data_IF_476458824591
#
_entry.id   IF_476458824591
#
_cell.length_a   1.000
_cell.length_b   1.000
_cell.length_c   1.000
_cell.angle_alpha   90.00
_cell.angle_beta   90.00
_cell.angle_gamma   90.00
#
_symmetry.space_group_name_H-M   'P 1'
#
loop_
_entity.id
_entity.type
_entity.pdbx_description
1 polymer ?
#
# COMPACT_ATOMS: atom_id res chain seq x y z
N UNK A 1 -64.22 54.94 -43.15
CA UNK A 1 -63.69 53.75 -43.69
C UNK A 1 -63.19 52.96 -42.35
N UNK A 2 -63.73 51.93 -41.54
CA UNK A 2 -63.06 51.08 -40.55
C UNK A 2 -62.63 50.06 -41.21
N UNK A 3 -61.37 49.79 -41.06
CA UNK A 3 -61.38 47.84 -41.07
C UNK A 3 -61.25 47.82 -39.92
N UNK A 4 -62.23 46.34 -39.15
CA UNK A 4 -61.89 46.00 -38.43
C UNK A 4 -61.15 45.18 -38.27
N UNK A 5 -60.18 44.33 -37.34
CA UNK A 5 -59.47 42.91 -37.61
C UNK A 5 -59.79 42.19 -36.72
N UNK A 6 -60.76 41.00 -36.97
CA UNK A 6 -60.84 39.95 -36.28
C UNK A 6 -60.04 39.27 -35.36
N UNK A 7 -58.98 39.32 -34.58
CA UNK A 7 -58.35 38.81 -33.66
C UNK A 7 -59.12 37.92 -33.14
N UNK A 8 -58.93 36.37 -33.18
CA UNK A 8 -59.69 35.32 -32.95
C UNK A 8 -59.39 35.00 -31.55
N UNK A 9 -60.00 34.86 -30.63
CA UNK A 9 -59.73 35.05 -29.19
C UNK A 9 -59.13 33.28 -28.73
N UNK A 10 -57.69 33.07 -28.85
CA UNK A 10 -57.30 32.04 -29.19
C UNK A 10 -57.35 32.02 -27.28
N UNK A 11 -58.52 31.19 -26.30
CA UNK A 11 -58.73 30.86 -25.39
C UNK A 11 -57.45 30.28 -24.49
N UNK A 12 -56.78 30.96 -23.59
CA UNK A 12 -55.47 30.76 -22.94
C UNK A 12 -56.09 29.28 -22.34
N UNK A 13 -57.05 28.54 -22.02
CA UNK A 13 -57.46 27.12 -22.05
C UNK A 13 -57.13 26.48 -22.81
N UNK A 14 -56.80 26.71 -24.33
CA UNK A 14 -56.79 25.81 -25.43
C UNK A 14 -55.03 25.51 -25.31
N UNK A 15 -54.23 26.66 -24.73
CA UNK A 15 -53.08 26.42 -24.71
C UNK A 15 -52.47 25.92 -23.51
N UNK A 16 -53.16 25.93 -22.55
CA UNK A 16 -53.51 25.21 -21.37
C UNK A 16 -53.05 23.76 -20.97
N UNK A 17 -54.57 23.35 -22.15
CA UNK A 17 -54.38 22.13 -22.14
C UNK A 17 -53.34 21.29 -23.15
N UNK A 18 -52.86 22.26 -24.23
CA UNK A 18 -52.00 21.80 -25.44
C UNK A 18 -50.68 21.38 -24.53
N UNK A 19 -50.27 22.04 -23.62
CA UNK A 19 -49.12 22.31 -22.34
C UNK A 19 -48.90 20.95 -21.47
N UNK A 20 -50.45 20.62 -21.07
CA UNK A 20 -50.40 19.73 -19.91
C UNK A 20 -50.63 18.09 -20.87
N UNK A 21 -50.87 18.32 -22.34
CA UNK A 21 -50.87 17.27 -22.96
C UNK A 21 -48.84 16.69 -23.75
N UNK A 22 -48.72 17.69 -23.84
CA UNK A 22 -46.94 17.54 -23.85
C UNK A 22 -46.37 17.10 -22.76
N UNK A 23 -46.31 17.84 -21.39
CA UNK A 23 -46.22 17.22 -20.23
C UNK A 23 -46.39 15.97 -19.83
N UNK A 24 -47.34 15.74 -20.02
CA UNK A 24 -48.11 13.85 -20.15
C UNK A 24 -47.50 12.97 -21.04
N UNK A 25 -46.99 13.52 -22.25
CA UNK A 25 -46.07 12.49 -23.13
C UNK A 25 -45.04 12.05 -22.51
N UNK A 26 -44.30 13.16 -22.19
CA UNK A 26 -42.64 13.10 -22.03
C UNK A 26 -42.67 12.73 -20.82
N UNK A 27 -43.54 11.94 -19.78
CA UNK A 27 -43.31 10.83 -18.91
C UNK A 27 -43.46 9.45 -18.89
N UNK A 28 -44.17 9.35 -19.92
CA UNK A 28 -44.23 8.11 -20.37
C UNK A 28 -43.38 6.89 -21.51
N UNK A 29 -41.59 7.64 -21.62
CA UNK A 29 -40.69 6.46 -22.49
C UNK A 29 -39.41 7.31 -21.34
N UNK A 30 -39.36 6.91 -20.11
CA UNK A 30 -37.95 6.47 -19.33
C UNK A 30 -37.68 5.48 -19.88
N UNK A 31 -37.08 4.39 -20.97
CA UNK A 31 -36.89 3.44 -20.88
C UNK A 31 -35.59 3.61 -19.18
N UNK A 32 -36.81 1.96 -18.29
CA UNK A 32 -36.23 1.41 -17.54
C UNK A 32 -34.63 0.90 -18.01
N UNK A 33 -33.24 1.49 -18.07
CA UNK A 33 -31.95 0.71 -18.01
C UNK A 33 -32.00 0.89 -16.56
N UNK A 34 -32.77 -0.39 -15.91
CA UNK A 34 -32.39 -0.96 -14.41
C UNK A 34 -30.59 -1.73 -14.80
N UNK A 35 -29.86 -0.98 -15.27
CA UNK A 35 -28.78 -1.52 -14.51
C UNK A 35 -29.03 -2.60 -13.37
N UNK A 36 -28.73 -4.07 -13.54
CA UNK A 36 -28.87 -4.85 -12.11
C UNK A 36 -27.68 -4.43 -11.23
N UNK A 37 -28.26 -3.92 -10.08
CA UNK A 37 -27.19 -3.50 -9.25
C UNK A 37 -26.30 -4.51 -8.93
N UNK A 38 -25.41 -3.87 -9.31
CA UNK A 38 -24.16 -4.82 -8.73
C UNK A 38 -24.35 -4.61 -7.38
N UNK A 39 -23.71 -6.09 -6.30
CA UNK A 39 -22.77 -6.11 -5.35
C UNK A 39 -21.93 -5.69 -4.75
N UNK A 40 -21.82 -4.97 -3.60
CA UNK A 40 -20.93 -4.09 -2.91
C UNK A 40 -20.04 -5.40 -2.99
N UNK A 41 -19.54 -6.93 -3.47
CA UNK A 41 -18.76 -7.28 -3.36
C UNK A 41 -17.93 -7.01 -5.14
N UNK A 42 -19.11 -7.38 -6.18
CA UNK A 42 -18.89 -6.91 -7.44
C UNK A 42 -18.08 -5.57 -7.66
N UNK A 43 -18.72 -4.76 -7.20
CA UNK A 43 -18.02 -3.44 -7.23
C UNK A 43 -16.79 -3.14 -6.38
N UNK A 44 -16.37 -3.95 -5.41
CA UNK A 44 -14.79 -3.89 -4.88
C UNK A 44 -13.93 -4.84 -5.38
N UNK A 45 -14.85 -6.10 -6.49
CA UNK A 45 -13.77 -7.00 -7.27
C UNK A 45 -14.07 -6.04 -8.71
N UNK A 46 -14.57 -5.17 -8.86
CA UNK A 46 -14.31 -4.10 -10.06
C UNK A 46 -13.41 -2.99 -9.89
N UNK A 47 -13.34 -2.45 -9.05
CA UNK A 47 -12.50 -1.45 -8.55
C UNK A 47 -10.94 -2.16 -8.33
N UNK A 48 -10.95 -2.86 -8.16
CA UNK A 48 -9.38 -3.77 -7.68
C UNK A 48 -8.75 -3.92 -9.19
N UNK A 49 -10.15 -4.40 -10.17
CA UNK A 49 -9.44 -5.05 -11.52
C UNK A 49 -8.95 -3.81 -12.36
N UNK A 50 -9.89 -2.81 -11.96
CA UNK A 50 -9.44 -1.91 -12.73
C UNK A 50 -8.38 -0.99 -12.44
N UNK A 51 -8.29 -0.78 -11.40
CA UNK A 51 -7.27 -0.31 -10.24
C UNK A 51 -5.69 -0.54 -11.16
N UNK A 52 -5.63 -2.53 -11.01
CA UNK A 52 -4.47 -2.65 -11.37
C UNK A 52 -4.41 -2.94 -12.60
N UNK A 53 -5.41 -2.69 -13.84
CA UNK A 53 -5.19 -2.76 -15.32
C UNK A 53 -4.85 -1.17 -15.32
N UNK A 54 -5.15 -0.24 -15.02
CA UNK A 54 -4.15 1.54 -15.10
C UNK A 54 -2.62 1.25 -14.64
N UNK A 55 -2.20 0.24 -15.12
CA UNK A 55 -1.03 0.53 -14.42
C UNK A 55 0.08 1.40 -14.47
N UNK A 56 0.12 1.93 -15.95
CA UNK A 56 0.58 3.16 -16.47
C UNK A 56 0.20 4.19 -16.05
N UNK A 57 -1.05 4.51 -15.20
CA UNK A 57 -0.95 6.02 -14.26
C UNK A 57 -0.87 5.36 -13.01
N UNK A 58 -1.04 4.69 -12.49
CA UNK A 58 -0.44 4.64 -10.59
C UNK A 58 0.95 4.61 -11.10
N UNK A 59 1.83 3.71 -12.26
CA UNK A 59 3.15 3.69 -12.09
C UNK A 59 3.59 5.37 -11.97
N UNK A 60 3.35 6.22 -13.77
CA UNK A 60 3.26 7.53 -13.56
C UNK A 60 3.14 7.96 -12.17
N UNK A 61 2.26 8.38 -12.01
CA UNK A 61 2.21 9.25 -10.61
C UNK A 61 2.76 8.88 -9.75
N UNK A 62 3.61 7.79 -9.07
CA UNK A 62 4.42 6.71 -8.01
C UNK A 62 5.62 7.39 -8.61
N UNK A 63 6.14 7.81 -9.89
CA UNK A 63 7.18 8.30 -10.06
C UNK A 63 7.09 9.64 -10.25
N UNK A 64 5.93 10.53 -10.23
CA UNK A 64 5.44 11.94 -10.37
C UNK A 64 6.19 12.42 -8.81
N UNK A 65 5.22 11.40 -7.43
CA UNK A 65 5.42 11.58 -6.21
C UNK A 65 7.12 11.31 -5.89
N UNK A 66 7.82 10.57 -6.17
CA UNK A 66 9.34 10.50 -5.98
C UNK A 66 9.64 11.66 -6.81
N UNK A 67 9.64 11.94 -7.80
CA UNK A 67 10.41 13.25 -8.50
C UNK A 67 10.10 14.45 -7.70
N UNK A 68 8.96 14.26 -7.00
CA UNK A 68 8.54 15.72 -6.05
C UNK A 68 9.21 16.03 -5.03
N UNK A 69 8.92 14.41 -4.41
CA UNK A 69 9.63 14.49 -2.76
C UNK A 69 11.08 14.85 -3.13
N UNK A 70 11.74 14.06 -3.75
CA UNK A 70 13.12 14.96 -4.50
C UNK A 70 13.86 15.83 -4.70
N UNK A 71 12.23 17.12 -5.15
CA UNK A 71 12.95 18.53 -5.55
C UNK A 71 13.71 19.22 -5.03
N UNK A 72 14.76 19.30 -5.76
CA UNK A 72 15.46 19.89 -4.99
C UNK A 72 16.63 19.13 -4.27
N UNK A 73 16.65 18.03 -4.25
CA UNK A 73 17.60 17.38 -3.52
C UNK A 73 18.96 17.06 -4.27
N UNK A 74 20.32 17.40 -4.15
CA UNK A 74 21.35 16.92 -4.85
C UNK A 74 21.00 15.44 -4.78
N UNK A 75 21.00 14.21 -3.31
CA UNK A 75 21.38 12.93 -3.38
C UNK A 75 19.75 12.27 -4.19
N UNK A 76 18.81 12.89 -4.44
CA UNK A 76 17.40 12.05 -4.39
C UNK A 76 16.83 11.31 -3.72
N UNK A 77 16.76 10.16 -4.23
CA UNK A 77 16.46 8.63 -2.71
C UNK A 77 17.77 8.50 -2.67
N UNK A 78 18.79 8.59 -3.03
CA UNK A 78 20.09 7.83 -2.21
C UNK A 78 20.40 8.47 -0.98
N UNK A 79 19.46 8.98 -0.82
CA UNK A 79 19.42 9.72 0.77
C UNK A 79 19.03 8.90 1.37
N UNK A 80 17.86 8.33 1.70
CA UNK A 80 17.58 7.37 2.37
C UNK A 80 18.54 5.69 2.48
N UNK A 81 19.17 6.08 1.02
CA UNK A 81 20.35 4.67 1.15
C UNK A 81 21.55 5.11 1.69
N UNK A 82 22.39 6.13 2.08
CA UNK A 82 22.80 6.90 2.50
C UNK A 82 23.07 6.42 4.35
N UNK A 83 21.51 7.04 4.31
CA UNK A 83 21.18 6.88 6.05
C UNK A 83 21.09 5.35 6.12
N UNK A 84 20.65 5.08 5.52
CA UNK A 84 20.42 3.14 5.76
C UNK A 84 21.85 2.77 5.91
N UNK A 85 22.75 3.06 5.19
CA UNK A 85 23.98 2.90 5.35
C UNK A 85 25.06 3.71 6.52
N UNK A 86 24.64 4.56 6.98
CA UNK A 86 24.96 5.39 8.15
C UNK A 86 24.89 4.40 9.34
N UNK A 87 23.26 4.01 9.14
CA UNK A 87 22.89 3.17 10.44
C UNK A 87 23.97 1.87 10.46
N UNK A 88 24.10 1.06 9.53
CA UNK A 88 24.91 0.21 9.25
C UNK A 88 25.84 -0.21 10.03
N UNK A 89 26.78 1.19 9.57
CA UNK A 89 28.55 1.41 10.27
C UNK A 89 28.63 1.82 11.36
N UNK A 90 27.34 2.78 12.04
CA UNK A 90 27.19 2.99 13.01
C UNK A 90 26.52 1.64 14.05
N UNK A 91 25.49 0.68 13.84
CA UNK A 91 25.47 -0.21 14.48
C UNK A 91 26.46 -1.44 14.44
N UNK A 92 27.26 -1.65 13.25
CA UNK A 92 28.01 -2.65 13.26
C UNK A 92 29.15 -2.37 13.15
N UNK A 93 29.78 -1.01 13.84
CA UNK A 93 30.96 -0.25 14.35
C UNK A 93 30.85 -0.88 15.97
N UNK A 94 29.85 -0.87 16.81
CA UNK A 94 29.61 -1.32 18.03
C UNK A 94 29.12 -2.60 18.40
N UNK A 95 27.80 -2.99 17.90
CA UNK A 95 27.56 -4.50 18.10
C UNK A 95 28.00 -5.34 17.83
N UNK A 96 28.90 -5.43 17.46
CA UNK A 96 29.74 -7.06 17.47
C UNK A 96 30.73 -7.68 18.32
N UNK A 97 31.63 -6.03 18.65
CA UNK A 97 32.00 -6.32 20.10
C UNK A 97 31.19 -6.38 21.10
N UNK A 98 29.90 -5.93 21.25
CA UNK A 98 29.09 -5.89 22.63
C UNK A 98 28.99 -7.44 22.64
N UNK A 99 28.44 -8.12 21.48
CA UNK A 99 27.79 -9.02 21.36
C UNK A 99 28.46 -10.79 21.18
N UNK A 100 30.44 -9.99 21.42
CA UNK A 100 31.03 -11.50 21.13
C UNK A 100 30.75 -12.02 19.59
N UNK A 101 30.45 -11.00 18.47
CA UNK A 101 30.39 -11.75 17.15
C UNK A 101 30.81 -11.75 16.16
N UNK A 102 31.56 -12.05 15.34
CA UNK A 102 32.31 -11.59 14.36
C UNK A 102 31.36 -10.58 13.28
N UNK A 103 32.59 -9.23 12.82
CA UNK A 103 31.79 -8.66 12.33
C UNK A 103 31.89 -8.92 10.88
N UNK A 104 32.09 -10.26 10.14
CA UNK A 104 31.55 -10.51 8.57
C UNK A 104 30.43 -11.38 8.98
N UNK A 105 30.05 -11.53 9.93
CA UNK A 105 28.38 -12.84 10.18
C UNK A 105 27.41 -11.24 10.80
N UNK A 106 27.57 -10.58 11.20
CA UNK A 106 26.74 -9.65 12.27
C UNK A 106 26.21 -8.59 10.83
N UNK A 107 27.03 -7.48 9.99
CA UNK A 107 27.57 -7.22 9.55
C UNK A 107 26.20 -7.30 8.11
N UNK A 108 26.37 -8.58 7.60
CA UNK A 108 25.76 -8.79 6.36
C UNK A 108 24.29 -8.83 6.87
N UNK A 109 23.92 -9.57 7.99
CA UNK A 109 22.71 -9.54 8.64
C UNK A 109 21.74 -8.78 9.52
N UNK A 110 22.79 -7.32 9.37
CA UNK A 110 22.19 -6.37 9.96
C UNK A 110 21.67 -5.30 8.74
N UNK A 111 22.61 -5.69 7.87
CA UNK A 111 22.29 -4.61 6.37
C UNK A 111 20.98 -5.34 5.86
N UNK A 112 20.95 -6.79 5.40
CA UNK A 112 20.04 -6.96 4.66
C UNK A 112 18.58 -6.77 5.63
N UNK A 113 18.57 -6.76 7.10
CA UNK A 113 17.61 -6.47 8.19
C UNK A 113 17.01 -5.32 7.80
N UNK A 114 18.07 -4.34 8.11
CA UNK A 114 17.71 -2.76 8.28
C UNK A 114 16.71 -2.43 6.78
N UNK A 115 17.69 -3.25 5.65
CA UNK A 115 16.69 -2.66 4.53
C UNK A 115 15.18 -3.18 4.17
N UNK A 116 15.55 -4.59 4.63
CA UNK A 116 13.84 -5.38 4.09
C UNK A 116 13.18 -4.38 5.45
N UNK A 117 13.77 -4.12 6.80
CA UNK A 117 12.55 -3.51 7.63
C UNK A 117 12.34 -2.29 6.81
N UNK A 118 13.01 -1.15 6.33
CA UNK A 118 12.47 -0.30 5.58
C UNK A 118 11.11 -0.09 4.31
N UNK A 119 11.28 -1.03 3.77
CA UNK A 119 10.22 -1.61 3.16
C UNK A 119 9.26 -1.63 4.13
N UNK A 120 9.42 -2.87 4.96
CA UNK A 120 8.19 -3.04 5.68
C UNK A 120 7.52 -1.85 6.38
N UNK A 121 8.03 -1.01 7.14
CA UNK A 121 7.67 0.02 7.51
C UNK A 121 7.31 0.70 6.96
N UNK A 122 7.73 1.48 5.61
CA UNK A 122 7.00 2.27 4.59
C UNK A 122 6.26 1.82 3.75
N UNK A 123 5.53 0.67 3.83
CA UNK A 123 4.43 0.34 3.34
C UNK A 123 3.35 0.41 4.29
N UNK A 124 3.53 0.10 5.85
CA UNK A 124 2.76 0.03 6.62
C UNK A 124 2.35 1.75 6.99
N UNK A 125 3.36 2.33 7.43
CA UNK A 125 3.01 3.78 7.30
C UNK A 125 2.67 4.78 6.23
N UNK A 126 3.09 4.70 4.98
CA UNK A 126 2.64 5.11 3.82
C UNK A 126 1.40 4.53 3.48
N UNK A 127 0.82 2.84 3.59
CA UNK A 127 -0.48 3.11 3.90
C UNK A 127 -1.55 3.20 4.73
N UNK A 128 -1.42 3.90 5.98
CA UNK A 128 -2.08 5.00 6.67
C UNK A 128 -2.17 6.28 5.84
N UNK A 129 -1.43 6.65 5.31
CA UNK A 129 -1.43 8.10 4.78
C UNK A 129 -2.12 8.15 3.03
N UNK A 130 -1.85 6.68 2.77
CA UNK A 130 -2.96 6.68 1.01
C UNK A 130 -3.91 7.62 0.79
N UNK A 131 -5.03 6.95 1.76
CA UNK A 131 -5.97 8.10 1.10
C UNK A 131 -6.54 9.27 2.09
N UNK A 132 -5.69 9.61 3.04
CA UNK A 132 -5.21 10.84 3.42
C UNK A 132 -4.76 12.08 1.98
N UNK A 133 -3.34 11.47 1.73
CA UNK A 133 -3.40 11.94 0.66
C UNK A 133 -3.53 12.95 -0.60
N UNK A 134 -4.95 11.97 -0.92
CA UNK A 134 -5.65 12.05 -2.45
C UNK A 134 -6.91 12.97 -2.03
N UNK A 135 -7.21 12.96 -1.13
CA UNK A 135 -8.67 13.47 -0.38
C UNK A 135 -9.29 14.24 -1.38
N UNK A 136 -8.22 15.13 -2.16
CA UNK A 136 -9.08 16.00 -3.17
C UNK A 136 -9.16 15.88 -4.28
N UNK A 137 -8.03 14.66 -4.96
CA UNK A 137 -7.92 13.96 -6.09
C UNK A 137 -8.97 13.22 -6.11
N UNK A 138 -9.79 12.59 -4.77
CA UNK A 138 -10.47 11.36 -4.79
C UNK A 138 -11.93 11.91 -4.78
N UNK A 139 -12.08 13.30 -4.80
CA UNK A 139 -13.63 13.76 -4.82
C UNK A 139 -13.86 14.34 -6.48
N UNK A 140 -12.33 15.10 -7.28
CA UNK A 140 -12.97 15.80 -8.05
C UNK A 140 -12.70 14.86 -9.70
N UNK A 141 -12.08 13.24 -9.60
CA UNK A 141 -11.71 12.46 -10.66
C UNK A 141 -12.56 11.27 -10.13
N UNK A 142 -13.06 10.44 -10.63
CA UNK A 142 -13.65 9.36 -10.23
C UNK A 142 -12.78 8.58 -10.25
N UNK A 143 -11.90 7.76 -9.91
CA UNK A 143 -10.65 7.50 -10.24
C UNK A 143 -11.22 5.36 -8.71
N UNK A 144 -10.62 4.55 -9.54
CA UNK A 144 -10.46 3.20 -8.57
C UNK A 144 -9.77 3.83 -6.94
N UNK A 145 -10.29 3.56 -5.81
CA UNK A 145 -9.53 3.72 -5.06
C UNK A 145 -8.28 2.94 -4.87
N UNK A 146 -8.56 1.74 -5.70
CA UNK A 146 -7.21 0.37 -5.26
C UNK A 146 -6.08 1.34 -5.98
N UNK A 147 -6.07 2.31 -7.25
CA UNK A 147 -5.27 2.73 -7.81
C UNK A 147 -4.08 3.33 -6.81
N UNK A 148 -4.73 4.26 -5.85
CA UNK A 148 -4.11 5.00 -5.04
C UNK A 148 -2.99 3.90 -4.61
N UNK A 149 -3.86 3.00 -4.05
CA UNK A 149 -3.02 1.81 -3.04
C UNK A 149 -1.72 1.17 -4.15
N UNK A 150 -1.66 1.11 -4.96
CA UNK A 150 -0.87 0.91 -6.21
C UNK A 150 0.14 1.69 -6.38
N UNK A 151 -0.19 3.13 -6.50
CA UNK A 151 0.90 3.91 -6.47
C UNK A 151 1.49 3.73 -5.15
N UNK A 152 1.35 3.74 -4.12
CA UNK A 152 1.73 3.73 -3.04
C UNK A 152 2.77 2.45 -2.55
N UNK A 153 2.17 1.60 -2.63
CA UNK A 153 3.50 -0.06 -2.69
C UNK A 153 4.13 -0.36 -3.59
N UNK A 154 4.03 0.67 -4.92
CA UNK A 154 5.02 0.94 -6.06
C UNK A 154 6.13 1.69 -5.78
N UNK A 155 5.78 3.38 -5.38
CA UNK A 155 6.31 3.79 -4.81
C UNK A 155 7.69 3.07 -4.07
N UNK A 156 6.97 3.10 -2.83
CA UNK A 156 7.77 2.19 -2.02
C UNK A 156 9.07 0.90 -2.29
N UNK A 157 8.41 0.23 -3.51
CA UNK A 157 9.13 -0.76 -4.16
C UNK A 157 10.83 0.06 -4.68
N UNK A 158 9.91 1.46 -5.45
CA UNK A 158 11.09 1.74 -6.36
C UNK A 158 12.31 2.60 -4.91
N UNK A 159 11.68 3.03 -4.19
CA UNK A 159 12.52 3.69 -3.01
C UNK A 159 13.84 2.50 -2.25
N UNK A 160 12.84 1.04 -2.14
CA UNK A 160 13.52 0.02 -1.46
C UNK A 160 14.38 -0.45 -2.71
N UNK A 161 14.13 -0.77 -3.98
CA UNK A 161 15.16 -0.69 -4.99
C UNK A 161 16.69 -0.26 -4.69
N UNK A 162 16.56 1.32 -4.46
CA UNK A 162 17.52 2.29 -4.45
C UNK A 162 18.50 1.68 -3.35
N UNK A 163 17.86 1.36 -1.72
CA UNK A 163 18.56 0.94 -0.73
C UNK A 163 18.90 -0.66 -0.74
N UNK A 164 18.28 -1.34 -1.53
CA UNK A 164 18.65 -3.11 -1.90
C UNK A 164 20.06 -2.91 -2.50
N UNK A 165 20.90 -1.75 -3.16
CA UNK A 165 21.84 -1.88 -4.03
C UNK A 165 22.89 -2.05 -2.75
N UNK A 166 22.83 -1.86 -1.62
CA UNK A 166 23.79 -2.31 -0.18
C UNK A 166 24.10 -3.52 -0.46
N UNK A 167 23.11 -4.12 -0.50
CA UNK A 167 22.98 -5.77 -0.07
C UNK A 167 23.93 -6.48 -1.07
N UNK A 168 23.84 -6.38 -2.29
CA UNK A 168 24.83 -6.87 -3.16
C UNK A 168 26.61 -6.53 -2.66
N UNK A 169 26.79 -5.22 -2.26
CA UNK A 169 28.09 -4.49 -1.81
C UNK A 169 28.49 -5.52 -0.27
N UNK A 170 27.59 -5.67 0.26
CA UNK A 170 28.24 -5.98 1.50
C UNK A 170 28.27 -7.57 1.76
N UNK A 171 27.41 -8.22 0.70
CA UNK A 171 27.69 -10.02 0.31
C UNK A 171 28.94 -9.91 -0.30
N UNK A 172 29.52 -8.76 -1.37
CA UNK A 172 30.51 -8.52 -1.98
C UNK A 172 31.66 -8.81 -0.83
N UNK A 173 31.79 -7.90 -0.13
CA UNK A 173 32.95 -7.47 0.96
C UNK A 173 32.94 -8.67 2.06
N UNK A 174 31.96 -8.92 2.68
CA UNK A 174 32.11 -9.94 3.34
C UNK A 174 32.03 -11.77 3.23
N UNK A 175 32.33 -11.64 1.56
CA UNK A 175 32.09 -12.98 0.58
C UNK A 175 30.82 -13.88 1.47
N UNK A 176 30.02 -13.82 1.56
CA UNK A 176 28.71 -14.26 1.93
C UNK A 176 28.45 -15.37 1.02
N UNK A 177 28.42 -16.80 1.48
CA UNK A 177 27.74 -18.01 0.59
C UNK A 177 26.55 -17.81 -0.32
N UNK A 178 26.43 -17.11 -1.37
CA UNK A 178 24.91 -16.89 -1.79
C UNK A 178 25.06 -17.91 -2.53
N UNK A 179 23.89 -19.09 -2.45
CA UNK A 179 23.78 -20.24 -3.31
C UNK A 179 22.01 -19.50 -3.96
N UNK A 180 21.94 -20.84 -5.00
CA UNK A 180 20.32 -20.55 -5.58
C UNK A 180 19.49 -20.77 -4.70
N UNK A 181 19.59 -20.49 -3.24
CA UNK A 181 18.34 -20.46 -2.46
C UNK A 181 18.02 -18.18 -2.88
N UNK A 182 18.79 -17.83 -3.22
CA UNK A 182 18.61 -16.47 -3.90
C UNK A 182 17.38 -16.37 -4.72
N UNK A 183 17.07 -17.46 -5.23
CA UNK A 183 15.71 -17.34 -6.84
C UNK A 183 14.80 -17.37 -5.32
N UNK A 184 14.54 -17.53 -4.20
CA UNK A 184 13.16 -17.56 -3.21
C UNK A 184 13.13 -15.83 -2.81
N UNK A 185 13.79 -14.80 -3.33
CA UNK A 185 13.53 -13.83 -2.97
C UNK A 185 12.48 -13.17 -3.85
N UNK A 186 12.31 -13.41 -4.90
CA UNK A 186 11.00 -13.25 -5.62
C UNK A 186 9.85 -14.00 -5.29
N UNK A 187 9.49 -15.29 -4.98
CA UNK A 187 8.37 -15.19 -4.24
C UNK A 187 8.26 -14.46 -3.28
N UNK A 188 9.69 -14.67 -2.11
CA UNK A 188 9.21 -14.00 -1.10
C UNK A 188 8.52 -12.28 -1.11
N UNK A 189 9.74 -11.47 -2.01
CA UNK A 189 9.04 -10.08 -2.07
C UNK A 189 7.21 -10.06 -2.77
N UNK A 190 7.04 -10.92 -3.86
CA UNK A 190 5.74 -11.00 -4.25
C UNK A 190 4.68 -10.98 -2.88
N UNK A 191 5.04 -12.38 -2.19
CA UNK A 191 4.20 -12.31 -0.66
C UNK A 191 4.00 -11.01 -0.36
N UNK A 192 5.13 -10.41 0.05
CA UNK A 192 5.44 -8.78 0.83
C UNK A 192 5.03 -8.05 0.10
N UNK A 193 4.66 -7.37 -1.10
CA UNK A 193 3.76 -6.99 -2.24
C UNK A 193 2.51 -6.86 -1.43
N UNK A 194 1.85 -8.44 -1.41
CA UNK A 194 0.88 -8.85 -1.59
C UNK A 194 0.20 -8.30 0.24
N UNK A 195 1.01 -7.88 1.45
CA UNK A 195 1.20 -7.79 2.40
C UNK A 195 0.55 -6.40 2.49
N UNK A 196 1.70 -5.76 1.63
CA UNK A 196 1.26 -4.09 1.92
C UNK A 196 0.39 -3.67 0.95
N UNK A 197 -0.37 -4.61 -0.22
CA UNK A 197 -1.48 -4.17 -0.25
C UNK A 197 -2.77 -4.05 0.36
N UNK A 198 -3.32 -5.40 1.15
CA UNK A 198 -4.31 -5.62 1.79
C UNK A 198 -3.88 -4.40 2.85
N UNK A 199 -3.11 -4.49 3.38
CA UNK A 199 -2.64 -3.47 5.03
C UNK A 199 -2.32 -2.16 4.16
N UNK A 200 -2.28 -1.89 3.12
CA UNK A 200 -2.39 -0.43 2.59
C UNK A 200 -4.32 0.10 2.15
N UNK A 201 -5.40 -0.62 1.75
CA UNK A 201 -6.11 -0.59 2.35
C UNK A 201 -6.95 -0.43 3.02
N UNK A 202 -6.83 -1.12 4.21
CA UNK A 202 -7.15 -1.84 5.62
C UNK A 202 -6.77 -0.28 6.17
N UNK A 203 -5.51 0.13 6.72
CA UNK A 203 -4.72 1.21 7.43
C UNK A 203 -5.36 2.68 7.01
N UNK A 204 -5.54 2.58 5.33
CA UNK A 204 -5.95 3.59 4.65
C UNK A 204 -7.29 4.39 4.66
N UNK A 205 -8.06 3.00 4.92
CA UNK A 205 -9.67 3.48 4.98
C UNK A 205 -9.46 3.83 6.46
N UNK A 206 -8.89 2.77 7.27
CA UNK A 206 -9.55 3.14 8.72
C UNK A 206 -9.22 4.50 9.41
N UNK A 207 -7.88 5.03 8.70
CA UNK A 207 -6.86 6.54 8.66
C UNK A 207 -7.88 7.58 8.29
N UNK A 208 -8.35 7.00 6.81
CA UNK A 208 -9.19 8.42 6.32
C UNK A 208 -10.75 8.63 7.22
N UNK A 209 -11.04 7.77 8.10
CA UNK A 209 -11.85 8.13 9.21
C UNK A 209 -11.58 8.41 10.67
N UNK A 210 -10.33 7.72 11.02
CA UNK A 210 -9.94 8.22 12.38
C UNK A 210 -7.83 8.94 12.12
N UNK A 211 -8.15 10.06 12.15
CA UNK A 211 -6.93 10.88 11.80
C UNK A 211 -5.59 10.47 13.04
N UNK A 212 -6.41 9.74 14.01
CA UNK A 212 -4.87 9.60 15.09
C UNK A 212 -4.74 8.15 14.63
N UNK A 213 -4.93 7.18 13.96
CA UNK A 213 -3.98 5.98 13.65
C UNK A 213 -2.62 6.54 12.63
N UNK A 214 -2.82 7.28 12.09
CA UNK A 214 -0.93 7.63 11.62
C UNK A 214 -0.39 7.21 12.64
N UNK A 215 -0.34 8.43 13.64
CA UNK A 215 0.61 8.54 14.66
C UNK A 215 0.89 7.05 15.27
N UNK A 216 -0.61 6.36 16.15
CA UNK A 216 -0.41 5.38 16.58
C UNK A 216 0.31 4.19 15.81
N UNK A 217 0.28 4.02 14.72
CA UNK A 217 0.70 3.00 13.87
C UNK A 217 2.70 3.39 13.98
N UNK A 218 2.26 4.53 13.65
CA UNK A 218 4.02 4.55 13.55
C UNK A 218 4.66 4.60 14.66
N UNK A 219 3.60 4.88 15.93
CA UNK A 219 4.50 4.31 17.39
C UNK A 219 4.79 3.38 17.39
N UNK A 220 3.71 2.23 16.62
CA UNK A 220 3.54 0.86 16.63
C UNK A 220 4.76 0.43 16.08
N UNK A 221 4.89 0.78 14.85
CA UNK A 221 6.11 0.19 13.81
C UNK A 221 7.79 0.53 14.62
N UNK A 222 7.26 1.55 15.69
CA UNK A 222 9.30 1.86 16.12
C UNK A 222 8.91 0.93 17.33
N UNK A 223 8.28 0.40 18.20
CA UNK A 223 8.15 -0.71 18.96
C UNK A 223 8.70 -1.75 18.24
N UNK A 224 8.27 -2.13 17.77
CA UNK A 224 8.06 -3.36 16.22
C UNK A 224 9.24 -4.01 15.86
N UNK A 225 10.15 -2.75 15.74
CA UNK A 225 11.59 -2.25 15.18
C UNK A 225 12.49 -3.48 16.91
N UNK A 226 11.96 -2.94 17.64
CA UNK A 226 12.62 -3.36 18.77
C UNK A 226 12.58 -4.74 19.06
N UNK A 227 11.11 -5.19 19.10
CA UNK A 227 10.65 -6.83 18.99
C UNK A 227 10.64 -7.43 17.86
N UNK A 228 11.05 -6.98 16.64
CA UNK A 228 11.17 -7.98 15.81
C UNK A 228 13.25 -8.08 15.20
N UNK A 229 13.67 -9.55 15.31
CA UNK A 229 14.86 -9.67 15.36
C UNK A 229 15.34 -8.77 13.55
N UNK A 230 15.70 -7.72 14.18
CA UNK A 230 16.34 -6.95 13.19
C UNK A 230 17.70 -6.49 13.01
N UNK A 231 18.27 -5.95 13.86
CA UNK A 231 19.61 -6.00 14.19
C UNK A 231 20.42 -7.00 15.85
N UNK A 232 19.33 -7.99 15.84
CA UNK A 232 19.88 -9.00 16.99
C UNK A 232 19.10 -9.93 16.91
N UNK A 233 19.82 -11.47 17.02
CA UNK A 233 19.48 -12.77 16.67
C UNK A 233 18.50 -13.31 17.12
N UNK A 234 17.64 -14.14 16.65
CA UNK A 234 16.32 -14.76 17.73
C UNK A 234 17.18 -15.85 17.99
N UNK A 235 18.64 -16.80 18.43
CA UNK A 235 18.78 -17.73 18.93
C UNK A 235 18.75 -17.47 20.70
N UNK A 236 19.10 -15.90 20.65
CA UNK A 236 19.61 -15.24 21.74
C UNK A 236 17.73 -15.05 22.90
N UNK A 237 17.26 -15.48 22.56
CA UNK A 237 15.93 -15.51 23.17
C UNK A 237 15.84 -17.10 23.88
N UNK A 238 16.32 -17.88 23.35
CA UNK A 238 16.44 -19.70 24.14
C UNK A 238 14.75 -19.88 24.07
N UNK A 239 14.19 -20.36 24.94
CA UNK A 239 13.03 -20.89 25.50
C UNK A 239 11.80 -20.40 24.73
N UNK A 240 11.89 -18.74 24.66
CA UNK A 240 10.85 -17.63 24.32
C UNK A 240 11.31 -17.60 22.76
N UNK A 241 11.25 -18.21 21.92
CA UNK A 241 11.57 -18.03 20.79
C UNK A 241 10.47 -18.28 19.97
N UNK A 242 9.62 -18.62 20.47
CA UNK A 242 8.45 -18.61 19.54
C UNK A 242 7.51 -17.35 19.76
N UNK A 243 7.52 -16.60 20.53
CA UNK A 243 7.50 -15.17 20.09
C UNK A 243 7.68 -14.49 19.20
N UNK A 244 9.09 -14.60 18.61
CA UNK A 244 9.24 -13.91 17.26
C UNK A 244 9.28 -15.23 16.15
N UNK A 245 8.80 -16.53 16.28
CA UNK A 245 8.83 -17.68 15.19
C UNK A 245 7.27 -17.05 14.97
N UNK A 246 6.42 -16.73 16.17
CA UNK A 246 5.07 -16.31 15.33
C UNK A 246 4.91 -14.78 14.67
N UNK A 247 5.77 -14.13 15.03
CA UNK A 247 5.98 -12.93 14.45
C UNK A 247 5.77 -12.36 12.87
N UNK A 248 4.25 -12.08 13.00
CA UNK A 248 4.06 -11.68 11.13
C UNK A 248 5.16 -10.47 10.65
N UNK A 249 5.68 -9.60 11.00
CA UNK A 249 7.16 -8.96 10.81
C UNK A 249 8.27 -9.77 10.44
N UNK A 250 8.26 -10.61 11.59
CA UNK A 250 9.77 -11.28 11.52
C UNK A 250 9.60 -12.36 10.95
N UNK A 251 8.06 -12.82 10.25
CA UNK A 251 8.34 -13.87 8.94
C UNK A 251 8.57 -13.56 7.82
N UNK A 252 7.81 -12.34 7.42
CA UNK A 252 8.31 -11.42 6.56
C UNK A 252 9.93 -10.62 5.96
N UNK A 253 10.49 -10.68 7.47
CA UNK A 253 11.29 -10.21 7.37
C UNK A 253 12.71 -11.52 6.84
N UNK A 254 12.07 -12.88 7.45
CA UNK A 254 13.25 -13.70 7.40
C UNK A 254 12.58 -14.68 6.36
N UNK A 255 11.91 -14.64 5.54
CA UNK A 255 11.95 -15.05 4.31
C UNK A 255 12.39 -14.26 2.89
N UNK A 256 12.98 -12.89 3.11
CA UNK A 256 13.56 -12.38 2.56
C UNK A 256 15.01 -12.13 2.93
N UNK A 257 15.26 -12.56 3.80
CA UNK A 257 16.72 -11.98 4.19
C UNK A 257 17.65 -13.62 4.43
N UNK A 258 16.93 -14.54 4.84
CA UNK A 258 17.57 -15.95 4.64
C UNK A 258 18.29 -15.86 3.69
N UNK A 259 17.43 -16.05 1.98
CA UNK A 259 18.05 -16.63 0.92
C UNK A 259 19.24 -15.69 0.72
N UNK A 260 18.74 -14.14 0.87
CA UNK A 260 20.18 -13.34 0.48
C UNK A 260 21.40 -13.75 1.31
N UNK A 261 21.17 -14.30 2.83
CA UNK A 261 22.45 -15.03 3.68
C UNK A 261 23.12 -16.54 3.34
N UNK A 262 22.13 -17.25 2.49
CA UNK A 262 22.76 -18.37 2.02
C UNK A 262 21.88 -19.44 2.87
N UNK A 263 21.35 -18.96 3.64
CA UNK A 263 20.85 -19.94 4.98
C UNK A 263 18.96 -20.09 4.87
N UNK A 264 18.82 -21.03 5.29
CA UNK A 264 16.70 -21.40 5.32
C UNK A 264 16.42 -20.50 6.08
N UNK A 265 14.90 -20.41 5.65
CA UNK A 265 14.47 -19.28 6.60
C UNK A 265 13.96 -20.13 7.72
N UNK A 266 13.24 -19.66 8.70
CA UNK A 266 12.45 -20.37 9.99
C UNK A 266 11.31 -21.28 9.22
N UNK A 267 11.24 -22.17 9.90
CA UNK A 267 10.24 -23.16 9.28
C UNK A 267 8.85 -22.73 9.61
N UNK A 268 8.93 -22.17 10.58
CA UNK A 268 7.51 -21.40 10.62
C UNK A 268 6.82 -19.65 9.70
N UNK A 269 8.29 -19.52 9.25
CA UNK A 269 8.27 -17.77 8.55
C UNK A 269 7.25 -18.45 7.26
N UNK A 270 7.46 -19.42 6.73
CA UNK A 270 6.21 -19.25 5.31
C UNK A 270 5.21 -19.28 6.05
N UNK A 271 4.64 -20.35 6.74
CA UNK A 271 3.35 -20.66 7.28
C UNK A 271 2.33 -19.24 8.21
N UNK A 272 3.21 -18.89 8.69
CA UNK A 272 3.08 -17.70 9.84
C UNK A 272 2.69 -16.58 8.40
N UNK A 273 3.43 -15.85 7.57
CA UNK A 273 3.72 -14.97 6.49
C UNK A 273 2.22 -15.48 5.98
N UNK A 274 2.43 -16.91 5.08
CA UNK A 274 0.96 -16.99 4.25
C UNK A 274 -0.25 -16.80 4.68
N UNK A 275 -0.40 -17.51 6.22
CA UNK A 275 -1.75 -17.35 7.14
C UNK A 275 -2.24 -15.80 6.57
N UNK A 276 -0.76 -15.35 7.31
CA UNK A 276 -1.26 -13.43 7.84
C UNK A 276 -1.75 -12.85 6.64
N UNK A 277 -1.29 -13.29 5.00
CA UNK A 277 -1.43 -12.80 3.65
C UNK A 277 -3.27 -12.98 3.55
N UNK A 278 -3.07 -14.08 3.44
CA UNK A 278 -4.61 -15.08 3.45
C UNK A 278 -5.60 -14.32 4.31
N UNK A 279 -5.45 -14.18 5.47
CA UNK A 279 -6.42 -14.02 6.60
C UNK A 279 -6.38 -12.05 6.42
N UNK A 280 -5.45 -11.80 5.97
CA UNK A 280 -5.47 -10.34 5.92
C UNK A 280 -5.93 -9.87 4.81
N UNK A 281 -5.47 -10.41 3.92
CA UNK A 281 -6.66 -10.05 2.54
C UNK A 281 -7.91 -10.37 2.43
N UNK A 282 -8.35 -11.56 3.06
CA UNK A 282 -9.57 -11.84 2.99
C UNK A 282 -10.57 -10.74 4.09
N UNK A 283 -9.61 -10.20 5.19
CA UNK A 283 -10.64 -9.05 6.24
C UNK A 283 -10.61 -7.88 5.53
N UNK A 284 -9.64 -7.62 4.89
CA UNK A 284 -9.10 -6.46 4.26
C UNK A 284 -10.39 -6.12 3.19
N UNK A 285 -10.31 -6.83 1.88
CA UNK A 285 -11.11 -7.42 1.08
C UNK A 285 -12.92 -7.11 1.44
N UNK A 286 -13.01 -7.98 2.90
CA UNK A 286 -14.50 -7.99 2.83
C UNK A 286 -15.12 -6.29 3.89
N UNK A 287 -13.55 -5.64 4.47
CA UNK A 287 -14.04 -4.42 4.61
C UNK A 287 -14.12 -3.26 3.85
N UNK A 288 -13.27 -3.02 2.71
CA UNK A 288 -13.11 -2.72 1.49
C UNK A 288 -14.61 -3.26 0.93
N UNK A 289 -14.78 -4.05 0.49
CA UNK A 289 -16.44 -4.19 -0.10
C UNK A 289 -17.49 -3.75 0.67
N UNK A 290 -17.38 -3.74 1.73
CA UNK A 290 -18.71 -2.84 2.76
C UNK A 290 -18.58 -1.26 2.75
N UNK A 291 -17.21 -0.86 2.97
CA UNK A 291 -17.54 0.42 3.16
C UNK A 291 -16.39 1.51 2.43
N UNK A 292 -16.68 0.70 0.88
CA UNK A 292 -15.65 1.30 -0.22
C UNK A 292 -15.97 2.86 -0.48
N UNK A 293 -17.68 2.66 -0.68
CA UNK A 293 -18.49 4.07 -0.90
C UNK A 293 -17.96 4.96 -0.05
N UNK A 294 -18.40 4.78 1.05
CA UNK A 294 -17.61 6.16 2.57
C UNK A 294 -16.24 6.70 2.26
N UNK A 295 -15.79 6.32 1.66
CA UNK A 295 -13.57 6.53 1.70
C UNK A 295 -13.66 8.38 1.52
N UNK A 296 -14.71 8.14 0.38
CA UNK A 296 -14.84 9.74 -0.39
C UNK A 296 -15.71 10.73 0.70
N UNK A 297 -15.98 10.58 1.62
CA UNK A 297 -16.97 10.88 2.62
C UNK A 297 -16.02 11.12 4.07
N UNK A 298 -14.98 10.08 4.14
CA UNK A 298 -14.44 10.04 5.47
C UNK A 298 -12.92 11.04 5.24
N UNK A 299 -12.49 11.31 3.71
CA UNK A 299 -11.82 11.83 3.42
C UNK A 299 -11.97 13.36 3.69
N UNK A 300 -12.76 13.94 4.37
CA UNK A 300 -13.43 15.04 4.51
C UNK A 300 -12.52 16.03 5.66
#
# INVERSE_FOLDING_TARGET
>A
MTCQENVGDISLHSLLRAKESETRGEQTERPSLLKPSKTQIQLAVVDLCEGFRRNWMWTALAMQDIKMRYRGSILGPFWLTISTLVMVVAIGGIYPRILNIPASDYLPYLATGLVIWSLLSSLIIEGCNTFISVQDVVRQVPLPFSLHVFRSVFRNLVVFAHSFVIIPFVIAIFSVPVGWTVIWIIPALAVVIVNGLWVGILLGMVSARFRDIPPIVGSFVTVAFFATPVFWHPQTLGVERWVVDFNPLFAALDVVRAPLLGVAPSPYSWPVLLTTTVLGSAFSFLFFARWRARISYWAN
#
